data_IF_427003994692
#
_entry.id   IF_427003994692
#
_cell.length_a   1.000
_cell.length_b   1.000
_cell.length_c   1.000
_cell.angle_alpha   90.00
_cell.angle_beta   90.00
_cell.angle_gamma   90.00
#
_symmetry.space_group_name_H-M   'P 1'
#
loop_
_entity.id
_entity.type
_entity.pdbx_description
1 polymer ?
#
# COMPACT_ATOMS: atom_id res chain seq x y z
N UNK A 1 -16.72 6.19 8.21
CA UNK A 1 -15.37 5.54 8.84
C UNK A 1 -14.96 5.12 7.01
N UNK A 2 -13.55 5.41 7.08
CA UNK A 2 -12.80 5.34 5.79
C UNK A 2 -12.77 4.25 5.93
N UNK A 3 -13.26 3.09 4.48
CA UNK A 3 -12.60 2.06 4.07
C UNK A 3 -10.99 1.54 3.83
N UNK A 4 -10.42 1.19 4.37
CA UNK A 4 -8.68 0.56 4.12
C UNK A 4 -8.53 -0.55 3.63
N UNK A 5 -8.01 -0.69 2.72
CA UNK A 5 -6.97 -1.50 2.03
C UNK A 5 -5.21 -1.88 2.42
N UNK A 6 -4.74 -2.63 2.69
CA UNK A 6 -3.31 -3.09 2.82
C UNK A 6 -2.92 -3.84 1.94
N UNK A 7 -2.17 -3.94 0.85
CA UNK A 7 -1.47 -4.84 0.27
C UNK A 7 0.28 -4.65 0.90
N UNK A 8 0.63 -6.13 0.84
CA UNK A 8 1.93 -6.63 1.68
C UNK A 8 2.00 -6.55 2.85
N UNK A 9 1.10 -7.14 3.89
CA UNK A 9 0.70 -7.18 5.50
C UNK A 9 1.54 -7.88 5.72
N UNK A 10 2.15 -9.04 5.36
CA UNK A 10 3.37 -10.01 5.68
C UNK A 10 4.66 -9.15 6.36
N UNK A 11 4.66 -8.52 5.33
CA UNK A 11 6.20 -7.59 5.44
C UNK A 11 6.09 -6.43 6.86
N UNK A 12 7.35 -6.02 6.91
CA UNK A 12 7.27 -5.08 8.50
C UNK A 12 6.59 -3.93 8.45
N UNK A 13 6.58 -3.32 7.31
CA UNK A 13 5.68 -2.11 6.50
C UNK A 13 4.89 -2.26 6.81
N UNK A 14 3.76 -3.75 6.06
CA UNK A 14 2.87 -3.64 6.09
C UNK A 14 1.65 -3.83 7.50
N UNK A 15 2.47 -4.74 8.23
CA UNK A 15 2.75 -4.52 9.96
C UNK A 15 2.18 -3.70 10.85
N UNK A 16 3.32 -2.32 10.35
CA UNK A 16 3.27 -1.27 10.66
C UNK A 16 2.41 -0.21 10.98
N UNK A 17 1.90 -0.43 9.09
CA UNK A 17 0.69 0.39 8.61
C UNK A 17 -0.66 -0.07 9.37
N UNK A 18 -0.86 -1.61 9.32
CA UNK A 18 -1.67 -2.38 10.03
C UNK A 18 -2.12 -1.86 11.57
N UNK A 19 -1.17 -1.95 12.48
CA UNK A 19 -0.80 -1.87 13.61
C UNK A 19 -1.39 -0.27 14.02
N UNK A 20 -1.17 1.16 13.30
CA UNK A 20 -1.47 2.53 13.22
C UNK A 20 -2.79 2.58 12.94
N UNK A 21 -3.44 1.64 11.53
CA UNK A 21 -4.57 1.25 10.80
C UNK A 21 -6.00 0.79 12.12
N UNK A 22 -5.28 0.01 12.51
CA UNK A 22 -6.59 -1.08 13.59
C UNK A 22 -6.57 -0.18 14.56
N UNK A 23 -5.84 0.46 15.25
CA UNK A 23 -6.17 1.64 16.14
C UNK A 23 -6.72 3.09 16.08
N UNK A 24 -7.10 3.10 14.54
CA UNK A 24 -7.63 4.79 14.14
C UNK A 24 -8.87 4.60 14.42
N UNK A 25 -9.18 6.18 15.46
CA UNK A 25 -10.72 6.15 15.38
C UNK A 25 -11.42 5.92 14.10
N UNK A 26 -11.64 6.67 13.01
CA UNK A 26 -12.46 6.76 11.37
C UNK A 26 -11.69 5.95 10.89
N UNK A 27 -10.94 4.89 10.69
CA UNK A 27 -10.64 4.55 9.63
C UNK A 27 -11.22 2.39 10.12
N UNK A 28 -11.69 2.01 8.98
CA UNK A 28 -11.98 0.89 9.12
C UNK A 28 -11.35 -0.37 8.00
N UNK A 29 -10.23 -1.02 8.25
CA UNK A 29 -9.29 -2.08 7.57
C UNK A 29 -10.27 -3.48 7.26
N UNK A 30 -10.51 -3.19 5.66
CA UNK A 30 -11.82 -4.00 5.05
C UNK A 30 -10.79 -5.57 4.61
N UNK A 31 -9.36 -5.12 4.42
CA UNK A 31 -8.90 -6.43 3.82
C UNK A 31 -7.22 -6.13 4.19
N UNK A 32 -6.29 -6.91 4.64
CA UNK A 32 -5.31 -6.82 3.93
C UNK A 32 -4.53 -8.41 3.50
N UNK A 33 -3.46 -8.16 2.90
CA UNK A 33 -3.51 -9.50 1.54
C UNK A 33 -2.05 -9.94 2.14
N UNK A 34 -2.07 -11.17 2.06
CA UNK A 34 -0.52 -12.25 1.67
C UNK A 34 -0.51 -12.99 0.68
N UNK A 35 0.64 -13.25 0.14
CA UNK A 35 0.57 -14.35 -0.89
C UNK A 35 1.01 -16.10 -0.01
N UNK A 36 1.52 -15.50 1.14
CA UNK A 36 1.30 -16.95 2.08
C UNK A 36 0.48 -17.74 2.39
N UNK A 37 -1.04 -17.37 2.32
CA UNK A 37 -2.10 -18.21 2.71
C UNK A 37 -1.94 -17.93 4.60
N UNK A 38 -0.79 -17.55 5.38
CA UNK A 38 -1.06 -17.82 6.60
C UNK A 38 -1.72 -16.41 7.18
N UNK A 39 -2.21 -16.83 9.06
CA UNK A 39 -2.91 -15.36 9.27
C UNK A 39 -1.81 -14.51 9.49
N UNK A 40 -2.40 -13.64 10.11
CA UNK A 40 -1.74 -12.29 10.65
C UNK A 40 -0.83 -12.51 11.61
N UNK A 41 -1.29 -13.35 12.28
CA UNK A 41 0.30 -14.03 13.84
C UNK A 41 1.37 -14.64 13.59
N UNK A 42 1.00 -14.96 12.76
CA UNK A 42 2.23 -15.66 11.82
C UNK A 42 3.73 -14.87 11.79
N UNK A 43 2.84 -13.63 11.20
CA UNK A 43 4.27 -12.42 11.03
C UNK A 43 4.36 -11.04 11.94
N UNK A 44 3.00 -11.18 12.33
CA UNK A 44 3.23 -9.89 13.27
C UNK A 44 2.04 -10.58 14.41
N UNK A 45 2.77 -10.82 15.75
CA UNK A 45 2.06 -11.00 16.61
C UNK A 45 1.40 -10.17 17.64
N UNK A 46 1.66 -8.88 17.68
CA UNK A 46 0.86 -7.98 18.01
C UNK A 46 -0.03 -7.78 17.54
N UNK A 47 -0.33 -8.44 16.49
CA UNK A 47 -1.93 -8.25 15.95
C UNK A 47 -2.62 -9.34 16.21
N UNK A 48 -2.28 -10.35 16.86
CA UNK A 48 -2.95 -11.62 16.98
C UNK A 48 -4.42 -11.00 17.21
N UNK A 49 -4.66 -10.46 18.12
CA UNK A 49 -5.87 -10.09 18.59
C UNK A 49 -7.33 -9.23 17.38
N UNK A 50 -6.39 -8.92 16.72
CA UNK A 50 -7.36 -7.98 15.65
C UNK A 50 -8.61 -8.62 14.87
N UNK A 51 -8.21 -10.14 14.63
CA UNK A 51 -9.41 -10.78 14.26
C UNK A 51 -9.10 -10.76 12.56
N UNK A 52 -8.27 -10.01 12.11
CA UNK A 52 -7.70 -9.53 10.91
C UNK A 52 -7.51 -11.10 9.84
N UNK A 53 -8.22 -11.14 9.05
CA UNK A 53 -8.20 -12.39 7.82
C UNK A 53 -7.01 -11.93 6.71
N UNK A 54 -6.01 -12.78 6.46
CA UNK A 54 -4.97 -12.28 5.35
C UNK A 54 -5.91 -12.86 4.14
N UNK A 55 -5.74 -11.84 2.99
CA UNK A 55 -6.26 -12.90 1.63
C UNK A 55 -5.36 -12.64 0.81
N UNK A 56 -5.62 -13.33 -0.43
CA UNK A 56 -4.97 -13.65 -1.87
C UNK A 56 -4.79 -12.12 -2.58
N UNK A 57 -4.06 -11.39 -3.08
CA UNK A 57 -3.91 -10.13 -3.34
C UNK A 57 -5.40 -9.99 -4.30
N UNK A 58 -5.02 -11.09 -5.28
CA UNK A 58 -6.34 -11.34 -6.50
C UNK A 58 -7.50 -10.75 -5.67
N UNK A 59 -8.28 -11.40 -4.72
CA UNK A 59 -9.81 -10.80 -4.21
C UNK A 59 -9.67 -10.17 -3.01
N UNK A 60 -8.83 -8.86 -3.02
CA UNK A 60 -8.75 -7.64 -2.88
C UNK A 60 -10.00 -6.51 -3.58
N UNK A 61 -10.26 -6.35 -3.02
CA UNK A 61 -11.93 -5.40 -3.64
C UNK A 61 -11.48 -3.52 -3.62
N UNK A 62 -12.33 -3.11 -4.44
CA UNK A 62 -12.17 -1.48 -4.11
C UNK A 62 -12.28 -1.13 -2.56
N UNK A 63 -11.91 -0.61 -2.31
CA UNK A 63 -12.36 0.57 -0.80
C UNK A 63 -11.96 1.85 -0.99
N UNK A 64 -11.85 3.26 -0.30
CA UNK A 64 -11.95 3.98 0.04
C UNK A 64 -10.27 4.61 -0.26
N UNK A 65 -9.29 3.99 0.28
CA UNK A 65 -7.80 3.97 0.53
C UNK A 65 -7.16 2.81 0.44
N UNK A 66 -6.31 2.63 0.43
CA UNK A 66 -5.42 1.73 -0.30
C UNK A 66 -3.67 1.90 0.25
N UNK A 67 -3.19 0.74 0.95
CA UNK A 67 -1.78 1.32 1.34
C UNK A 67 -1.21 0.03 0.59
N UNK A 68 -0.17 0.28 0.10
CA UNK A 68 1.12 -0.19 -0.87
C UNK A 68 2.33 -0.60 -0.33
N UNK A 69 2.69 -1.48 0.84
CA UNK A 69 3.56 -1.96 1.56
C UNK A 69 4.52 -3.39 0.69
N UNK A 70 4.34 -2.78 -0.86
CA UNK A 70 5.00 -3.90 -1.37
C UNK A 70 6.52 -3.43 -2.07
N UNK A 71 7.26 -4.24 -2.78
CA UNK A 71 8.25 -4.09 -3.15
C UNK A 71 8.42 -2.87 -4.78
N UNK A 72 9.45 -2.75 -5.14
CA UNK A 72 8.90 -1.67 -6.31
C UNK A 72 9.27 -2.32 -7.71
N UNK A 73 7.82 -1.75 -8.34
CA UNK A 73 7.53 -2.05 -9.45
C UNK A 73 6.07 -2.87 -9.53
N UNK A 74 5.90 -3.70 -8.10
CA UNK A 74 4.09 -3.88 -7.88
C UNK A 74 3.28 -2.84 -7.81
N UNK A 75 3.25 -1.95 -7.40
CA UNK A 75 2.56 -0.38 -6.81
C UNK A 75 2.27 0.00 -8.20
N UNK A 76 3.27 0.44 -9.01
CA UNK A 76 3.07 0.46 -10.50
C UNK A 76 2.36 0.10 -11.54
N UNK A 77 2.23 -1.30 -11.31
CA UNK A 77 1.32 -2.22 -12.10
C UNK A 77 0.21 -2.33 -11.70
N UNK A 78 -0.30 -1.78 -10.46
CA UNK A 78 -1.92 -1.83 -9.85
C UNK A 78 -2.58 -0.66 -9.69
N UNK A 79 -1.42 0.03 -9.81
CA UNK A 79 -2.11 1.61 -9.39
C UNK A 79 -3.28 2.27 -10.69
N UNK A 80 -2.86 2.18 -12.09
CA UNK A 80 -4.21 2.83 -12.77
C UNK A 80 -5.04 1.90 -12.39
N UNK A 81 -5.68 0.94 -12.38
CA UNK A 81 -6.62 0.08 -11.97
C UNK A 81 -7.33 1.09 -11.29
N UNK A 82 -6.53 0.49 -9.69
CA UNK A 82 -7.28 1.18 -8.32
C UNK A 82 -7.75 2.92 -8.47
N UNK A 83 -7.09 3.45 -9.30
CA UNK A 83 -7.16 4.85 -9.84
C UNK A 83 -8.86 5.22 -10.60
N UNK A 84 -8.87 3.94 -11.31
CA UNK A 84 -9.92 3.55 -12.18
C UNK A 84 -11.04 3.78 -11.24
N UNK A 85 -11.51 3.30 -10.06
CA UNK A 85 -12.31 3.18 -8.98
C UNK A 85 -12.15 4.43 -8.05
N UNK A 86 -11.22 5.08 -7.94
CA UNK A 86 -11.50 6.57 -7.73
C UNK A 86 -11.23 6.13 -5.93
N UNK A 87 -9.99 5.22 -6.16
CA UNK A 87 -9.53 4.41 -4.78
C UNK A 87 -8.10 5.62 -4.46
N UNK A 88 -8.39 6.12 -3.87
CA UNK A 88 -6.61 7.01 -3.14
C UNK A 88 -5.58 6.47 -2.60
N UNK A 89 -4.54 6.57 -3.51
CA UNK A 89 -3.43 5.18 -3.15
C UNK A 89 -2.07 6.31 -2.17
N UNK A 90 -1.96 4.88 -1.24
CA UNK A 90 -0.54 5.43 -0.41
C UNK A 90 0.47 4.70 -0.39
N UNK A 91 1.39 4.77 -1.66
CA UNK A 91 2.65 3.67 -1.79
C UNK A 91 3.60 4.06 -0.49
N UNK A 92 4.11 3.02 0.31
CA UNK A 92 5.01 3.14 1.22
C UNK A 92 6.33 3.26 0.92
N UNK A 93 6.35 2.17 -0.16
CA UNK A 93 7.61 2.17 -1.37
C UNK A 93 8.25 3.36 -2.36
N UNK A 94 8.83 3.14 -3.35
CA UNK A 94 9.16 4.00 -4.15
C UNK A 94 8.97 4.57 -5.61
N UNK A 95 7.97 3.58 -6.26
CA UNK A 95 7.27 3.50 -7.28
C UNK A 95 7.08 5.28 -7.98
N UNK A 96 6.29 6.02 -6.68
CA UNK A 96 6.15 7.25 -6.91
C UNK A 96 6.61 7.86 -6.10
N UNK A 97 8.28 7.98 -5.98
CA UNK A 97 8.71 8.83 -5.02
C UNK A 97 9.15 10.25 -5.62
N UNK A 98 9.71 9.68 -6.63
CA UNK A 98 10.49 10.63 -7.76
C UNK A 98 9.79 11.42 -8.70
N UNK A 99 10.47 12.76 -9.23
CA UNK A 99 9.28 13.46 -10.39
C UNK A 99 10.84 13.10 -11.47
N UNK A 100 11.28 13.10 -11.26
CA UNK A 100 12.52 12.55 -12.81
C UNK A 100 12.40 11.35 -12.85
N UNK A 101 12.06 11.09 -14.38
CA UNK A 101 11.64 9.58 -14.69
C UNK A 101 13.16 8.72 -14.79
N UNK A 102 13.77 9.55 -15.62
CA UNK A 102 15.32 9.40 -15.58
C UNK A 102 15.85 8.39 -14.67
N UNK A 103 16.32 9.95 -13.28
CA UNK A 103 16.48 9.45 -12.65
C UNK A 103 15.81 8.51 -11.69
N UNK A 104 14.49 8.14 -11.47
CA UNK A 104 14.08 6.96 -10.83
C UNK A 104 14.30 5.85 -12.07
N UNK A 105 14.43 5.30 -13.30
CA UNK A 105 14.93 4.81 -13.85
C UNK A 105 15.93 4.00 -13.48
N UNK A 106 16.92 5.15 -13.23
CA UNK A 106 18.47 5.25 -12.94
C UNK A 106 18.49 4.44 -11.58
N UNK A 107 17.97 4.94 -10.44
CA UNK A 107 18.74 4.35 -9.42
C UNK A 107 17.29 3.32 -8.77
N UNK A 108 16.28 3.13 -9.48
CA UNK A 108 15.60 1.88 -9.04
C UNK A 108 16.11 0.78 -10.11
N UNK A 109 16.76 0.69 -11.16
CA UNK A 109 17.13 -0.10 -12.07
C UNK A 109 16.29 -0.97 -13.01
N UNK A 110 15.14 -0.18 -13.23
CA UNK A 110 14.04 -0.92 -14.11
C UNK A 110 13.19 0.32 -14.59
N UNK A 111 12.31 -0.24 -15.46
CA UNK A 111 11.01 0.73 -16.59
C UNK A 111 10.31 1.14 -15.60
N UNK A 112 9.58 2.21 -15.67
CA UNK A 112 8.33 2.79 -14.82
C UNK A 112 7.06 2.68 -16.14
N UNK A 113 6.44 1.63 -15.33
CA UNK A 113 5.16 1.09 -15.91
C UNK A 113 3.63 2.36 -16.00
N UNK A 114 3.50 3.12 -15.64
CA UNK A 114 2.69 4.31 -15.17
C UNK A 114 3.47 5.46 -14.74
N UNK A 115 3.71 6.11 -15.61
CA UNK A 115 4.64 7.71 -15.27
C UNK A 115 4.03 8.32 -14.97
N UNK A 116 3.04 8.85 -15.79
CA UNK A 116 1.59 9.72 -15.56
C UNK A 116 0.93 9.67 -14.59
N UNK A 117 0.99 8.39 -13.69
CA UNK A 117 0.65 8.33 -12.14
C UNK A 117 1.72 8.79 -11.56
N UNK A 118 3.04 8.91 -11.57
CA UNK A 118 3.82 9.03 -10.85
C UNK A 118 4.14 10.76 -10.99
N UNK A 119 3.87 11.71 -12.00
CA UNK A 119 4.05 13.17 -12.30
C UNK A 119 2.62 13.45 -11.42
N UNK A 120 1.28 13.06 -11.19
CA UNK A 120 0.44 13.67 -10.45
C UNK A 120 0.90 13.22 -8.76
N UNK A 121 1.53 12.11 -8.55
CA UNK A 121 1.96 12.08 -7.58
C UNK A 121 2.48 12.78 -6.39
N UNK A 122 2.45 13.16 -5.20
CA UNK A 122 2.73 14.06 -4.10
C UNK A 122 3.91 13.02 -3.17
N UNK A 123 5.05 14.01 -3.14
CA UNK A 123 5.58 12.94 -2.22
C UNK A 123 5.78 13.66 -0.58
N UNK A 124 4.52 12.78 -0.02
CA UNK A 124 4.60 12.99 1.59
C UNK A 124 5.86 13.13 2.15
N UNK A 125 5.75 13.76 3.26
CA UNK A 125 6.26 13.73 4.62
C UNK A 125 5.81 14.91 5.05
N UNK A 126 4.48 14.72 5.77
CA UNK A 126 3.39 15.82 6.58
C UNK A 126 4.35 16.26 7.21
N UNK A 127 5.52 16.55 8.14
CA UNK A 127 6.01 16.46 9.04
C UNK A 127 6.61 18.46 7.78
N UNK A 128 7.20 18.27 6.92
CA UNK A 128 7.64 19.14 6.13
C UNK A 128 6.41 20.01 5.12
N UNK A 129 5.19 19.11 4.89
CA UNK A 129 4.43 19.76 3.72
C UNK A 129 3.37 19.33 3.96
N UNK A 130 2.53 20.46 5.14
CA UNK A 130 1.22 20.31 5.27
C UNK A 130 0.53 21.48 4.55
#
# INVERSE_FOLDING_TARGET
MIEVGVFGASGYMGGEALRVLLEHPEVKVVWATSRSGKPIECFHRNLCDSGLQLIDPKDATPCDAVFFALPSGLPMQMAPDLLRHNTKLIDLGADFRLKNRADWQHIYDKQHACWDVAEEAVYGIPELHR
#
